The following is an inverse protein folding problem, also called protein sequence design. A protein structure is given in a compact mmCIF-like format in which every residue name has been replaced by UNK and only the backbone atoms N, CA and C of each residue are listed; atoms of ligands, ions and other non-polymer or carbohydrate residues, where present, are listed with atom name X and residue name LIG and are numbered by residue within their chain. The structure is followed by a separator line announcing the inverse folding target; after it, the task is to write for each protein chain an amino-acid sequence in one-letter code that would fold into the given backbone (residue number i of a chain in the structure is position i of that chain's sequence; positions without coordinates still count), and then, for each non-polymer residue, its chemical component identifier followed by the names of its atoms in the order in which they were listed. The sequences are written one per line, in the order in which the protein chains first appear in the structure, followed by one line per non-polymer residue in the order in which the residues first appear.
data_IF_466944514946
#
_entry.id   IF_466944514946
#
_cell.length_a   1.000
_cell.length_b   1.000
_cell.length_c   1.000
_cell.angle_alpha   90.00
_cell.angle_beta   90.00
_cell.angle_gamma   90.00
#
_symmetry.space_group_name_H-M   'P 1'
#
loop_
_entity.id
_entity.type
_entity.pdbx_description
1 polymer ?
#
# COMPACT_ATOMS: atom_id res chain seq x y z
N UNK A 1 -21.95 64.19 10.24
CA UNK A 1 -21.45 62.39 10.30
C UNK A 1 -20.94 62.74 8.71
N UNK A 2 -19.58 63.15 8.50
CA UNK A 2 -18.52 63.70 7.28
C UNK A 2 -19.10 62.83 6.12
N UNK A 3 -19.17 62.80 4.50
CA UNK A 3 -18.67 61.80 4.01
C UNK A 3 -17.73 61.15 3.81
N UNK A 4 -16.76 61.44 4.49
CA UNK A 4 -15.03 60.72 4.80
C UNK A 4 -15.40 59.68 5.65
N UNK A 5 -16.92 60.00 6.34
CA UNK A 5 -17.31 58.48 7.57
C UNK A 5 -17.57 57.43 6.96
N UNK A 6 -18.36 57.47 5.92
CA UNK A 6 -19.22 56.63 4.56
C UNK A 6 -18.38 55.68 4.04
N UNK A 7 -17.18 56.19 3.30
CA UNK A 7 -16.31 56.02 2.37
C UNK A 7 -15.05 55.07 3.07
N UNK A 8 -14.32 55.59 4.36
CA UNK A 8 -13.89 54.56 5.39
C UNK A 8 -14.68 53.23 5.91
N UNK A 9 -15.80 53.58 6.64
CA UNK A 9 -16.63 52.17 6.61
C UNK A 9 -16.79 50.96 5.68
N UNK A 10 -16.98 51.60 4.37
CA UNK A 10 -17.43 50.67 3.08
C UNK A 10 -15.73 49.93 2.68
N UNK A 11 -14.57 50.76 3.15
CA UNK A 11 -13.91 50.23 2.22
C UNK A 11 -13.17 49.05 3.87
N UNK A 12 -13.69 49.58 5.08
CA UNK A 12 -13.16 48.74 6.16
C UNK A 12 -14.14 47.13 5.54
N UNK A 13 -15.08 47.12 5.48
CA UNK A 13 -16.68 46.47 5.74
C UNK A 13 -15.89 45.62 4.39
N UNK A 14 -15.62 46.14 2.94
CA UNK A 14 -14.85 45.19 1.70
C UNK A 14 -13.67 44.56 2.11
N UNK A 15 -12.93 44.71 2.88
CA UNK A 15 -11.41 44.19 3.59
C UNK A 15 -11.61 42.98 4.31
N UNK A 16 -12.94 43.30 5.35
CA UNK A 16 -13.13 42.41 6.43
C UNK A 16 -14.02 40.99 5.72
N UNK A 17 -14.53 41.25 4.66
CA UNK A 17 -14.85 40.40 3.75
C UNK A 17 -13.92 39.75 2.84
N UNK A 18 -13.42 40.44 2.33
CA UNK A 18 -12.21 40.22 1.19
C UNK A 18 -11.07 38.97 2.49
N UNK A 19 -11.29 38.93 3.93
CA UNK A 19 -10.80 38.36 5.10
C UNK A 19 -10.76 37.14 5.33
N UNK A 20 -12.53 37.31 5.60
CA UNK A 20 -13.44 36.22 6.06
C UNK A 20 -13.46 35.72 4.57
N UNK A 21 -13.63 35.92 3.50
CA UNK A 21 -13.94 34.47 2.23
C UNK A 21 -12.53 33.86 1.97
N UNK A 22 -11.31 34.38 2.35
CA UNK A 22 -10.00 33.75 2.23
C UNK A 22 -9.80 32.94 3.90
N UNK A 23 -9.95 33.61 4.66
CA UNK A 23 -9.83 32.44 6.23
C UNK A 23 -10.74 31.05 5.91
N UNK A 24 -12.16 31.87 4.97
CA UNK A 24 -13.44 30.48 4.70
C UNK A 24 -12.43 29.38 3.65
N UNK A 25 -11.63 29.64 2.73
CA UNK A 25 -11.25 28.72 1.29
C UNK A 25 -9.98 28.63 2.81
N UNK A 26 -9.01 28.99 3.00
CA UNK A 26 -7.74 28.73 3.85
C UNK A 26 -7.98 27.60 4.54
N UNK A 27 -9.76 27.30 5.40
CA UNK A 27 -9.91 26.61 6.52
C UNK A 27 -10.39 25.09 5.28
N UNK A 28 -11.12 25.31 4.62
CA UNK A 28 -11.60 24.48 3.79
C UNK A 28 -10.58 23.42 3.46
N UNK A 29 -9.75 24.09 2.45
CA UNK A 29 -8.31 23.12 1.61
C UNK A 29 -7.87 22.31 2.56
N UNK A 30 -7.86 22.76 4.01
CA UNK A 30 -6.93 21.94 4.96
C UNK A 30 -7.33 20.55 5.43
N UNK A 31 -8.98 20.50 5.42
CA UNK A 31 -9.45 19.07 5.73
C UNK A 31 -9.59 18.35 4.36
N UNK A 32 -9.39 18.94 3.16
CA UNK A 32 -8.93 17.98 2.11
C UNK A 32 -7.16 17.73 1.87
N UNK A 33 -6.63 18.42 2.39
CA UNK A 33 -5.47 17.69 2.50
C UNK A 33 -4.91 16.86 3.34
N UNK A 34 -5.03 17.20 4.78
CA UNK A 34 -5.26 16.08 5.44
C UNK A 34 -5.88 14.81 5.52
N UNK A 35 -7.33 14.73 4.69
CA UNK A 35 -8.14 13.17 4.26
C UNK A 35 -7.10 12.56 3.18
N UNK A 36 -6.38 13.29 2.08
CA UNK A 36 -5.77 12.21 1.26
C UNK A 36 -4.07 12.01 1.51
N UNK A 37 -3.60 13.06 2.90
CA UNK A 37 -2.59 12.00 3.48
C UNK A 37 -3.51 10.97 4.19
N UNK A 38 -3.95 11.34 5.08
CA UNK A 38 -4.52 10.12 5.58
C UNK A 38 -4.82 8.91 4.91
N UNK A 39 -5.38 9.09 4.01
CA UNK A 39 -5.86 8.20 2.70
C UNK A 39 -4.48 7.32 2.34
N UNK A 40 -3.40 7.85 1.76
CA UNK A 40 -1.92 7.83 1.26
C UNK A 40 -1.71 7.02 2.81
N UNK A 41 -1.28 6.79 3.90
CA UNK A 41 -0.85 6.83 4.68
C UNK A 41 -1.65 4.96 4.92
N UNK A 42 -2.95 5.21 5.16
CA UNK A 42 -3.50 3.83 5.18
C UNK A 42 -3.14 2.68 4.01
N UNK A 43 -3.30 3.06 2.86
CA UNK A 43 -2.53 2.28 2.20
C UNK A 43 -1.19 2.00 1.91
N UNK A 44 -0.41 2.73 2.16
CA UNK A 44 1.25 2.53 2.38
C UNK A 44 0.63 1.10 3.63
N UNK A 45 -0.11 1.32 4.65
CA UNK A 45 -0.22 0.50 5.96
C UNK A 45 -0.64 -0.68 5.03
N UNK A 46 -1.13 -0.52 4.61
CA UNK A 46 -2.50 -2.00 4.10
C UNK A 46 -1.18 -2.62 2.69
N UNK A 47 -1.14 -1.68 2.11
CA UNK A 47 0.24 -2.84 1.43
C UNK A 47 1.18 -3.56 2.01
N UNK A 48 1.79 -2.43 2.74
CA UNK A 48 3.42 -3.34 3.43
C UNK A 48 2.47 -4.15 4.32
N UNK A 49 0.99 -4.41 4.95
CA UNK A 49 0.81 -5.81 5.40
C UNK A 49 0.50 -6.82 4.46
N UNK A 50 0.10 -6.36 3.30
CA UNK A 50 0.04 -7.33 1.98
C UNK A 50 1.13 -8.01 1.63
N UNK A 51 2.37 -6.68 1.61
CA UNK A 51 3.65 -7.41 1.31
C UNK A 51 3.93 -8.94 2.33
N UNK A 52 3.93 -8.13 3.65
CA UNK A 52 4.52 -8.93 4.63
C UNK A 52 3.76 -10.41 4.68
N UNK A 53 2.52 -10.27 4.22
CA UNK A 53 1.83 -11.61 4.26
C UNK A 53 2.21 -12.45 3.26
N UNK A 54 2.55 -12.04 1.87
CA UNK A 54 3.00 -12.99 0.37
C UNK A 54 4.56 -12.96 1.12
N UNK A 55 5.15 -12.59 1.95
CA UNK A 55 6.78 -13.08 1.96
C UNK A 55 6.52 -14.19 3.11
N UNK A 56 5.67 -14.15 4.08
CA UNK A 56 5.43 -14.96 4.80
C UNK A 56 4.91 -16.43 4.26
N UNK A 57 4.21 -16.63 3.14
CA UNK A 57 4.10 -17.37 2.62
C UNK A 57 4.88 -18.03 1.51
N UNK A 58 5.98 -17.43 0.84
CA UNK A 58 6.80 -17.53 0.62
C UNK A 58 7.82 -18.14 1.44
N UNK A 59 7.80 -18.00 2.69
CA UNK A 59 8.98 -18.20 3.66
C UNK A 59 8.10 -20.28 4.20
N UNK A 60 6.91 -19.94 4.26
CA UNK A 60 5.94 -21.47 4.29
C UNK A 60 6.46 -22.54 3.19
N UNK A 61 6.40 -21.78 2.04
CA UNK A 61 6.61 -22.85 1.31
C UNK A 61 8.34 -23.44 0.96
N UNK A 62 9.28 -22.14 1.59
CA UNK A 62 10.35 -22.63 1.71
C UNK A 62 10.55 -23.47 3.26
N UNK A 63 9.53 -24.11 3.88
CA UNK A 63 9.63 -24.67 5.11
C UNK A 63 9.96 -23.31 6.09
N UNK A 64 10.21 -22.42 5.78
CA UNK A 64 10.61 -21.84 7.67
C UNK A 64 10.06 -21.24 8.14
N UNK A 65 9.24 -21.60 9.14
CA UNK A 65 8.37 -21.40 9.59
C UNK A 65 8.64 -20.29 10.73
N UNK A 66 10.02 -20.18 11.35
CA UNK A 66 10.12 -18.94 11.74
C UNK A 66 10.37 -17.79 11.16
N UNK A 67 10.62 -17.32 10.34
CA UNK A 67 10.87 -16.40 9.33
C UNK A 67 9.41 -15.99 9.15
N UNK A 68 8.38 -17.19 8.30
CA UNK A 68 7.31 -16.82 8.18
C UNK A 68 6.51 -16.05 9.38
N UNK A 69 6.74 -16.81 10.95
CA UNK A 69 5.73 -16.21 12.11
C UNK A 69 6.16 -14.58 12.06
N UNK A 70 7.75 -14.20 12.00
CA UNK A 70 8.27 -13.15 11.91
C UNK A 70 7.18 -12.14 10.94
N UNK A 71 7.72 -12.34 9.79
CA UNK A 71 6.54 -11.93 8.67
C UNK A 71 5.06 -11.49 8.97
N UNK A 72 4.14 -12.38 9.68
CA UNK A 72 3.49 -12.92 10.09
C UNK A 72 2.90 -11.33 11.37
N UNK A 73 3.98 -11.31 12.03
CA UNK A 73 3.67 -10.59 13.14
C UNK A 73 3.99 -8.89 12.90
N UNK A 74 4.83 -8.63 11.78
CA UNK A 74 4.90 -7.71 11.01
C UNK A 74 3.71 -6.95 10.05
N UNK A 75 2.78 -8.10 9.88
CA UNK A 75 1.44 -7.94 8.89
C UNK A 75 0.65 -7.43 10.31
N UNK A 76 0.97 -8.26 11.37
CA UNK A 76 -0.34 -7.95 12.56
C UNK A 76 0.02 -6.65 12.75
N UNK A 77 1.16 -6.38 13.29
CA UNK A 77 1.64 -5.22 13.79
C UNK A 77 1.15 -4.08 12.74
N UNK A 78 1.44 -3.89 11.46
CA UNK A 78 0.74 -3.01 10.42
C UNK A 78 -0.64 -2.72 10.19
N UNK A 79 -1.50 -3.73 10.13
CA UNK A 79 -2.94 -3.83 10.67
C UNK A 79 -3.67 -3.38 11.45
N UNK A 80 -3.02 -3.81 12.51
CA UNK A 80 -3.04 -2.76 13.88
C UNK A 80 -3.35 -1.24 14.23
N UNK A 81 -2.25 -0.82 13.34
CA UNK A 81 -2.30 0.92 12.90
C UNK A 81 -3.30 1.07 11.98
N UNK A 82 -4.05 0.50 10.97
CA UNK A 82 -4.54 0.42 9.90
C UNK A 82 -5.72 0.86 10.69
N UNK A 83 -6.49 -0.19 11.89
CA UNK A 83 -7.45 -0.75 12.35
C UNK A 83 -7.67 0.42 13.29
N UNK A 84 -6.81 0.81 13.90
CA UNK A 84 -7.11 2.19 14.93
C UNK A 84 -7.35 3.27 13.79
N UNK A 85 -6.81 3.55 12.62
CA UNK A 85 -7.25 4.71 11.64
C UNK A 85 -8.46 4.37 11.37
N UNK A 86 -8.88 3.64 10.80
CA UNK A 86 -10.13 3.63 10.33
C UNK A 86 -11.08 3.16 11.67
N UNK A 87 -11.07 2.73 12.92
CA UNK A 87 -11.96 3.39 13.39
C UNK A 87 -12.22 4.90 13.97
N UNK A 88 -10.86 5.95 13.61
CA UNK A 88 -10.72 7.47 13.96
C UNK A 88 -11.63 7.93 12.43
N UNK A 89 -11.42 7.46 11.67
CA UNK A 89 -12.57 7.65 10.52
C UNK A 89 -13.59 7.21 10.42
N UNK A 90 -14.59 6.45 11.28
CA UNK A 90 -15.75 5.79 11.38
C UNK A 90 -16.04 4.82 10.00
N UNK A 91 -14.60 4.59 9.61
CA UNK A 91 -14.86 3.33 8.84
C UNK A 91 -15.54 1.73 9.06
N UNK A 92 -16.37 1.98 9.93
CA UNK A 92 -17.14 0.21 10.38
C UNK A 92 -16.90 -0.92 9.71
N UNK A 93 -17.64 -0.38 8.03
CA UNK A 93 -17.35 -1.48 7.10
C UNK A 93 -15.72 -2.39 6.78
N UNK A 94 -14.72 -1.07 6.53
CA UNK A 94 -13.53 -1.83 6.33
C UNK A 94 -12.92 -2.22 7.64
N UNK A 95 -13.18 -1.63 9.04
CA UNK A 95 -12.69 -1.96 9.99
C UNK A 95 -13.31 -3.48 10.56
N UNK A 96 -14.26 -3.96 9.79
CA UNK A 96 -14.80 -5.44 10.66
C UNK A 96 -13.75 -6.55 9.27
N UNK A 97 -13.60 -5.48 8.16
CA UNK A 97 -12.93 -6.74 6.88
C UNK A 97 -11.13 -6.90 7.41
N UNK A 98 -10.89 -5.91 7.75
CA UNK A 98 -9.22 -5.40 8.77
C UNK A 98 -9.19 -7.04 10.02
N UNK A 99 -10.39 -6.94 10.53
CA UNK A 99 -10.70 -7.41 11.51
C UNK A 99 -10.34 -8.97 11.23
N UNK A 100 -11.25 -9.54 10.10
CA UNK A 100 -11.42 -10.47 9.58
C UNK A 100 -9.63 -10.94 9.40
N UNK A 101 -8.90 -9.93 8.56
CA UNK A 101 -7.76 -10.10 7.90
C UNK A 101 -7.03 -10.50 9.17
N UNK A 102 -6.88 -9.98 10.50
CA UNK A 102 -6.34 -10.10 11.40
C UNK A 102 -6.42 -11.66 12.14
N UNK A 103 -7.97 -11.74 12.17
CA UNK A 103 -7.99 -13.05 12.76
C UNK A 103 -7.47 -14.19 11.93
N UNK A 104 -7.35 -14.35 10.76
CA UNK A 104 -6.92 -15.19 9.56
C UNK A 104 -5.41 -14.98 10.23
N UNK A 105 -4.41 -14.20 10.40
CA UNK A 105 -3.23 -14.22 10.52
C UNK A 105 -3.10 -14.64 11.73
N UNK A 106 -3.52 -14.35 12.85
CA UNK A 106 -3.33 -14.59 13.92
C UNK A 106 -3.42 -16.66 14.11
N UNK A 107 -5.09 -16.75 13.16
CA UNK A 107 -4.66 -18.00 12.87
C UNK A 107 -3.98 -18.78 11.97
N UNK A 108 -2.92 -17.95 11.09
CA UNK A 108 -2.35 -18.70 10.17
C UNK A 108 -0.49 -18.68 11.10
N UNK A 109 -0.55 -17.93 11.80
CA UNK A 109 0.44 -18.08 13.20
C UNK A 109 0.30 -19.36 13.97
N UNK A 110 -0.89 -19.21 14.72
CA UNK A 110 -0.36 -20.34 15.36
C UNK A 110 -0.69 -21.96 14.57
N UNK A 111 -1.11 -21.80 13.18
CA UNK A 111 -0.62 -23.01 12.26
C UNK A 111 0.49 -23.40 12.18
N UNK A 112 1.32 -22.12 11.87
CA UNK A 112 2.80 -21.76 11.36
C UNK A 112 3.91 -22.56 12.73
N UNK A 113 3.25 -22.24 14.18
CA UNK A 113 4.13 -22.63 15.02
C UNK A 113 3.79 -24.16 15.39
N UNK A 114 2.58 -24.23 14.85
CA UNK A 114 2.61 -26.10 14.89
C UNK A 114 2.92 -26.47 13.36
N UNK A 115 3.54 -25.69 12.72
CA UNK A 115 4.33 -26.81 11.46
C UNK A 115 3.47 -27.22 10.42
N UNK A 116 2.13 -26.79 10.80
CA UNK A 116 1.01 -27.02 10.16
C UNK A 116 0.96 -26.47 8.05
N UNK A 117 1.05 -27.11 7.24
CA UNK A 117 0.97 -26.49 5.88
C UNK A 117 -0.27 -25.57 5.47
N UNK A 118 -1.45 -26.18 6.48
CA UNK A 118 -2.63 -25.30 5.99
C UNK A 118 -2.11 -24.26 6.49
N UNK A 119 -1.19 -23.34 7.23
CA UNK A 119 -1.22 -22.15 7.17
C UNK A 119 -1.02 -21.30 6.03
N UNK A 120 -0.03 -21.76 5.38
CA UNK A 120 -0.12 -21.01 3.98
C UNK A 120 -1.78 -20.79 3.40
N UNK A 121 -2.47 -21.23 3.57
CA UNK A 121 -3.91 -20.90 3.09
C UNK A 121 -4.32 -20.17 3.67
N UNK A 122 -4.41 -20.02 4.68
CA UNK A 122 -4.94 -18.61 5.74
C UNK A 122 -4.31 -17.86 5.57
N UNK A 123 -2.82 -17.72 5.71
CA UNK A 123 -2.36 -16.67 4.72
C UNK A 123 -2.47 -16.09 3.84
N UNK A 124 -2.91 -16.76 2.49
CA UNK A 124 -3.72 -16.47 1.29
C UNK A 124 -5.12 -16.00 1.79
N UNK A 125 -5.93 -16.10 2.61
CA UNK A 125 -7.41 -15.74 3.31
C UNK A 125 -6.80 -14.23 3.33
N UNK A 126 -6.37 -13.95 4.40
CA UNK A 126 -5.51 -12.62 4.48
C UNK A 126 -5.55 -12.05 3.51
N UNK A 127 -4.64 -12.15 2.78
CA UNK A 127 -4.02 -11.30 1.60
C UNK A 127 -5.50 -10.83 0.94
N UNK A 128 -6.03 -11.80 1.07
CA UNK A 128 -7.09 -11.54 -0.38
C UNK A 128 -8.11 -10.75 0.42
N UNK A 129 -8.43 -10.70 1.69
CA UNK A 129 -9.35 -10.18 2.46
C UNK A 129 -9.04 -8.52 2.12
N UNK A 130 -7.58 -8.39 2.99
CA UNK A 130 -6.41 -7.11 2.43
C UNK A 130 -6.58 -6.92 1.22
N UNK A 131 -6.55 -7.15 0.16
CA UNK A 131 -6.41 -6.89 -1.34
C UNK A 131 -8.33 -6.38 -1.65
N UNK A 132 -9.19 -6.86 -1.41
CA UNK A 132 -10.43 -6.58 -1.40
C UNK A 132 -10.66 -5.18 -0.23
N UNK A 133 -9.92 -4.77 0.80
CA UNK A 133 -10.19 -3.67 1.84
C UNK A 133 -9.08 -2.47 1.05
N UNK A 134 -8.47 -2.52 0.23
CA UNK A 134 -7.63 -1.96 -0.90
C UNK A 134 -8.22 -1.57 -2.08
N UNK A 135 -9.04 -2.16 -2.73
CA UNK A 135 -9.51 -2.03 -3.78
C UNK A 135 -11.00 -1.32 -3.08
N UNK A 136 -11.51 -1.36 -2.04
CA UNK A 136 -12.39 -0.96 -1.70
C UNK A 136 -12.17 0.92 -1.56
N UNK A 137 -11.50 1.15 -0.98
CA UNK A 137 -10.57 2.53 -0.61
C UNK A 137 -10.30 3.05 -1.67
N UNK A 138 -9.52 2.52 -2.44
CA UNK A 138 -9.50 2.83 -4.21
C UNK A 138 -10.51 3.93 -4.92
N UNK A 139 -11.79 2.56 -4.39
CA UNK A 139 -13.18 3.20 -5.31
C UNK A 139 -13.56 4.19 -4.57
N UNK A 140 -13.33 4.59 -3.16
CA UNK A 140 -14.01 5.64 -2.36
C UNK A 140 -13.04 6.58 -2.70
N UNK A 141 -11.91 6.39 -3.07
CA UNK A 141 -11.35 7.54 -3.29
C UNK A 141 -11.41 8.15 -5.02
N UNK A 142 -11.81 7.53 -5.77
CA UNK A 142 -12.43 7.52 -7.43
C UNK A 142 -13.86 8.20 -7.15
N UNK A 143 -14.48 7.69 -6.05
CA UNK A 143 -16.02 8.10 -6.53
C UNK A 143 -16.23 9.85 -5.63
N UNK A 144 -15.27 10.25 -4.52
CA UNK A 144 -15.45 11.25 -4.26
C UNK A 144 -16.04 12.53 -5.58
N UNK A 145 -17.11 13.22 -5.52
CA UNK A 145 -17.44 14.70 -6.65
C UNK A 145 -15.57 15.16 -6.27
N UNK A 146 -15.38 15.07 -7.24
CA UNK A 146 -14.38 15.96 -8.03
C UNK A 146 -14.94 17.50 -8.26
N UNK A 147 -15.70 17.70 -7.00
CA UNK A 147 -16.33 19.28 -6.97
C UNK A 147 -15.48 20.42 -8.04
N UNK A 148 -16.04 20.58 -9.54
CA UNK A 148 -15.37 21.46 -10.22
C UNK A 148 -14.68 22.13 -9.50
N UNK A 149 -13.15 22.41 -9.39
CA UNK A 149 -12.35 23.26 -8.80
C UNK A 149 -12.68 24.30 -9.63
N UNK A 150 -13.95 25.66 -9.31
CA UNK A 150 -13.78 26.39 -9.96
C UNK A 150 -13.25 27.75 -9.50
N UNK A 151 -12.03 27.45 -10.85
CA UNK A 151 -10.81 28.57 -10.10
C UNK A 151 -9.82 28.22 -10.59
N UNK A 152 -9.14 27.06 -11.32
CA UNK A 152 -8.15 27.41 -12.10
C UNK A 152 -8.82 28.20 -13.56
N UNK A 153 -8.23 29.48 -13.32
CA UNK A 153 -8.06 30.57 -14.18
C UNK A 153 -7.20 29.84 -15.79
N UNK A 154 -7.39 29.45 -16.70
CA UNK A 154 -7.24 29.09 -17.90
C UNK A 154 -6.93 30.78 -18.25
N UNK A 155 -5.89 31.53 -17.77
CA UNK A 155 -5.22 32.36 -18.24
C UNK A 155 -3.90 32.34 -18.77
N UNK A 156 -3.64 32.04 -20.18
CA UNK A 156 -2.21 32.19 -21.31
C UNK A 156 -1.58 31.37 -20.97
N UNK A 157 -2.08 30.40 -21.88
CA UNK A 157 -1.02 29.66 -22.92
C UNK A 157 -1.52 29.32 -24.20
N UNK A 158 -1.15 30.94 -24.78
CA UNK A 158 -1.07 30.75 -26.17
C UNK A 158 0.37 31.04 -26.53
N UNK A 159 0.76 30.03 -27.60
CA UNK A 159 2.06 29.89 -28.34
C UNK A 159 2.59 28.66 -27.81
N UNK A 160 2.26 27.14 -28.20
CA UNK A 160 3.40 26.69 -29.02
C UNK A 160 3.77 26.84 -30.27
N UNK A 161 4.76 26.99 -30.70
CA UNK A 161 5.31 26.15 -32.31
C UNK A 161 5.64 24.64 -32.03
N UNK A 162 5.28 24.13 -33.26
CA UNK A 162 5.54 22.93 -33.16
C UNK A 162 6.20 22.00 -33.27
N UNK A 163 7.13 20.98 -32.67
CA UNK A 163 8.42 20.22 -33.04
C UNK A 163 7.73 18.50 -33.32
N UNK A 164 7.67 18.16 -34.23
CA UNK A 164 7.39 16.34 -34.58
C UNK A 164 8.79 16.12 -34.37
N UNK A 165 9.21 15.14 -33.19
CA UNK A 165 10.03 14.24 -33.60
C UNK A 165 9.44 12.78 -33.85
N UNK A 166 8.93 12.45 -35.31
CA UNK A 166 8.71 10.73 -35.18
C UNK A 166 9.58 10.21 -34.24
N UNK A 167 9.13 9.28 -33.51
CA UNK A 167 9.69 7.78 -32.83
C UNK A 167 9.31 6.81 -33.33
N UNK A 168 9.86 6.17 -33.81
CA UNK A 168 9.49 5.07 -34.54
C UNK A 168 9.50 3.42 -33.62
N UNK A 169 8.29 2.65 -33.77
CA UNK A 169 8.30 1.26 -33.58
C UNK A 169 9.28 0.87 -34.18
N UNK A 170 9.97 -0.47 -33.51
CA UNK A 170 10.59 -1.69 -33.74
C UNK A 170 9.34 -2.62 -34.08
N UNK A 171 8.99 -3.35 -34.94
CA UNK A 171 8.83 -4.70 -34.79
C UNK A 171 8.66 -5.78 -34.31
N UNK A 172 7.81 -6.75 -34.12
CA UNK A 172 7.65 -8.13 -33.91
C UNK A 172 9.34 -9.16 -33.57
N UNK A 173 9.19 -9.43 -32.58
CA UNK A 173 9.76 -10.94 -32.33
C UNK A 173 8.79 -12.25 -32.42
N UNK A 174 8.56 -12.82 -33.05
CA UNK A 174 8.36 -14.44 -33.41
C UNK A 174 8.99 -15.43 -33.10
N UNK A 175 8.16 -16.40 -31.86
CA UNK A 175 8.47 -18.11 -32.00
C UNK A 175 9.21 -18.80 -31.12
N UNK A 176 8.96 -19.25 -30.08
CA UNK A 176 9.24 -20.63 -30.37
C UNK A 176 8.80 -21.16 -29.42
N UNK A 177 7.69 -22.29 -29.98
CA UNK A 177 7.28 -22.86 -29.31
C UNK A 177 7.95 -24.52 -28.60
N UNK A 178 7.37 -24.95 -27.78
CA UNK A 178 7.95 -26.57 -27.21
C UNK A 178 6.63 -27.17 -26.81
N UNK A 179 6.56 -28.51 -27.87
CA UNK A 179 5.91 -29.60 -27.81
C UNK A 179 5.81 -29.74 -26.07
N UNK A 180 3.99 -30.68 -26.40
CA UNK A 180 3.04 -31.70 -25.09
C UNK A 180 3.84 -32.85 -25.28
N UNK A 181 4.40 -33.31 -24.44
CA UNK A 181 4.69 -34.30 -23.90
C UNK A 181 3.46 -35.08 -23.00
N UNK A 182 2.45 -36.45 -23.85
CA UNK A 182 1.72 -37.37 -23.01
C UNK A 182 2.47 -38.93 -22.73
N UNK A 183 2.39 -39.11 -21.29
CA UNK A 183 2.47 -40.43 -20.95
C UNK A 183 2.80 -40.54 -19.19
N UNK A 184 2.06 -40.94 -18.61
CA UNK A 184 1.17 -42.61 -18.76
C UNK A 184 1.48 -43.14 -17.10
N UNK A 185 0.01 -43.45 -17.03
CA UNK A 185 -0.01 -44.27 -15.86
C UNK A 185 0.70 -45.43 -15.73
N UNK A 186 1.01 -45.56 -13.75
CA UNK A 186 1.38 -47.02 -13.73
C UNK A 186 1.82 -46.25 -11.91
N UNK A 187 0.44 -47.63 -11.50
CA UNK A 187 1.09 -47.05 -9.53
C UNK A 187 1.92 -48.48 -9.23
N UNK A 188 3.01 -48.07 -8.58
CA UNK A 188 3.56 -49.63 -7.81
C UNK A 188 4.85 -49.26 -7.28
N UNK A 189 5.13 -49.29 -5.99
CA UNK A 189 6.22 -49.87 -5.07
C UNK A 189 8.05 -49.18 -5.28
N UNK A 190 7.83 -49.20 -3.64
CA UNK A 190 9.39 -49.12 -3.16
C UNK A 190 9.55 -47.73 -2.58
N UNK A 191 10.20 -47.21 -1.32
CA UNK A 191 11.62 -46.99 -0.68
C UNK A 191 12.37 -47.88 -0.54
N UNK A 192 14.03 -48.11 -0.04
CA UNK A 192 14.23 -46.65 0.36
C UNK A 192 16.01 -46.76 -0.47
N UNK A 193 17.58 -46.45 0.24
CA UNK A 193 17.73 -45.32 1.41
C UNK A 193 17.84 -43.78 2.08
N UNK A 194 17.92 -43.79 2.87
CA UNK A 194 18.81 -42.66 2.54
C UNK A 194 20.54 -42.81 2.76
N UNK A 195 21.23 -41.47 1.93
CA UNK A 195 22.05 -40.89 2.15
C UNK A 195 22.26 -40.12 1.11
N UNK A 196 23.21 -38.44 1.78
CA UNK A 196 23.87 -37.65 1.59
C UNK A 196 23.94 -36.59 2.29
N UNK A 197 24.28 -36.43 3.26
CA UNK A 197 25.16 -34.83 3.48
C UNK A 197 25.70 -34.42 2.42
N UNK A 198 24.95 -33.22 1.99
CA UNK A 198 26.13 -31.99 1.39
C UNK A 198 25.05 -30.57 2.13
N UNK A 199 26.93 -29.99 2.89
CA UNK A 199 27.22 -29.20 2.85
C UNK A 199 26.78 -27.81 1.97
N UNK A 200 25.72 -26.63 1.82
CA UNK A 200 26.00 -25.73 1.38
C UNK A 200 26.09 -24.19 2.08
N UNK A 201 26.78 -24.11 3.37
CA UNK A 201 27.40 -23.25 3.90
C UNK A 201 27.69 -22.02 2.99
N UNK A 202 27.29 -21.41 1.96
CA UNK A 202 28.17 -20.16 1.46
C UNK A 202 27.21 -19.43 0.23
N UNK A 203 25.67 -19.10 0.39
CA UNK A 203 25.39 -17.65 -0.27
C UNK A 203 24.65 -16.92 0.17
N UNK A 204 24.58 -17.38 1.87
CA UNK A 204 23.03 -16.51 2.45
C UNK A 204 24.46 -15.28 3.32
N UNK A 205 25.17 -14.84 2.53
CA UNK A 205 25.59 -13.61 3.83
C UNK A 205 25.48 -12.11 2.87
N UNK A 206 25.85 -12.39 1.64
CA UNK A 206 25.79 -11.09 0.80
C UNK A 206 24.31 -10.23 0.50
N UNK A 207 23.61 -10.92 0.56
CA UNK A 207 21.92 -10.48 0.44
C UNK A 207 21.48 -10.37 1.84
N UNK A 208 21.95 -10.83 2.71
CA UNK A 208 21.68 -10.04 4.11
C UNK A 208 22.05 -8.65 4.65
N UNK A 209 23.46 -8.23 4.23
CA UNK A 209 24.36 -7.50 4.09
C UNK A 209 23.29 -5.66 3.65
N UNK A 210 22.69 -6.55 2.28
CA UNK A 210 21.93 -5.11 1.21
C UNK A 210 20.66 -5.09 1.65
N UNK A 211 19.92 -5.82 2.30
CA UNK A 211 18.43 -5.71 3.00
C UNK A 211 18.99 -4.78 4.60
N UNK A 212 20.35 -5.02 4.78
CA UNK A 212 20.36 -4.06 6.42
C UNK A 212 20.85 -2.56 6.36
N UNK A 213 21.33 -2.03 4.96
CA UNK A 213 21.35 -1.09 3.98
C UNK A 213 20.53 -0.28 4.20
N UNK A 214 19.16 -1.04 3.60
CA UNK A 214 17.90 -0.16 3.54
C UNK A 214 17.26 0.10 4.87
N UNK A 215 17.15 -0.62 5.40
CA UNK A 215 16.78 -0.83 7.18
C UNK A 215 17.19 0.38 7.51
N UNK A 216 18.36 0.70 7.16
CA UNK A 216 19.56 2.00 8.52
C UNK A 216 19.41 3.16 7.96
N UNK A 217 19.05 3.03 6.69
CA UNK A 217 18.54 4.55 6.21
C UNK A 217 16.95 5.06 6.68
N UNK A 218 15.80 4.38 6.82
CA UNK A 218 14.58 4.90 7.55
C UNK A 218 14.74 5.76 8.71
N UNK A 219 15.68 4.91 9.33
CA UNK A 219 15.79 5.00 11.07
C UNK A 219 16.41 6.44 11.33
N UNK A 220 17.33 6.87 10.16
CA UNK A 220 17.80 8.42 10.44
C UNK A 220 17.42 9.84 9.97
N UNK A 221 16.30 9.79 9.67
CA UNK A 221 15.21 11.04 9.47
C UNK A 221 14.46 11.45 10.96
N UNK A 222 14.49 10.64 11.75
CA UNK A 222 13.53 11.48 12.92
C UNK A 222 14.55 11.55 14.20
N UNK A 223 15.58 12.36 14.10
CA UNK A 223 16.21 12.72 14.72
C UNK A 223 16.89 14.22 15.00
N UNK A 224 16.43 14.71 14.03
CA UNK A 224 16.51 16.79 13.72
C UNK A 224 15.55 17.02 13.15
N UNK A 225 14.88 17.59 15.00
CA UNK A 225 13.79 18.63 14.92
C UNK A 225 13.05 18.99 15.98
N UNK A 226 13.44 18.98 16.92
CA UNK A 226 12.88 19.19 18.25
C UNK A 226 12.66 18.12 19.26
#
# INVERSE_FOLDING_TARGET
MDEMAKLVLGIAAGLAVAFLAGWLWGRSGRLDADRVLQTSELRGELLGARAAVLDARVAIYSVNFGEASQHLEGARGLLGRADDRLKSLGLDAADRQVQTALASIDAAQRMAGKLDPNANGRAGEAAKVIAEVLDTAAKRSASAPVTPQAGHSTRDRATRPHSSARFSSPTAVCGHGIEATKAGGGPGFASPPVTLVRSATGVGRELQERIFIISRWSGRRGARDW
#
